data_IF_153551807769
#
_entry.id   IF_153551807769
#
_cell.length_a   1.000
_cell.length_b   1.000
_cell.length_c   1.000
_cell.angle_alpha   90.00
_cell.angle_beta   90.00
_cell.angle_gamma   90.00
#
_symmetry.space_group_name_H-M   'P 1'
#
loop_
_entity.id
_entity.type
_entity.pdbx_description
1 polymer ?
#
# COMPACT_ATOMS: atom_id res chain seq x y z
N UNK A 1 -38.42 -55.89 -24.66
CA UNK A 1 -36.85 -55.44 -25.01
C UNK A 1 -36.54 -54.27 -25.14
N UNK A 2 -37.68 -52.98 -24.22
CA UNK A 2 -37.92 -51.57 -24.65
C UNK A 2 -38.05 -51.00 -23.46
N UNK A 3 -36.95 -51.20 -22.17
CA UNK A 3 -37.70 -50.78 -20.68
C UNK A 3 -35.77 -50.04 -20.27
N UNK A 4 -34.85 -50.92 -20.69
CA UNK A 4 -33.91 -50.64 -19.76
C UNK A 4 -33.36 -49.40 -20.48
N UNK A 5 -33.10 -48.50 -21.31
CA UNK A 5 -32.90 -47.86 -22.30
C UNK A 5 -32.96 -45.92 -21.79
N UNK A 6 -33.79 -46.36 -21.20
CA UNK A 6 -34.01 -45.02 -20.57
C UNK A 6 -34.13 -44.30 -19.63
N UNK A 7 -32.96 -44.76 -18.60
CA UNK A 7 -32.38 -44.72 -17.65
C UNK A 7 -31.23 -43.99 -17.84
N UNK A 8 -30.27 -43.94 -18.69
CA UNK A 8 -28.99 -43.52 -18.97
C UNK A 8 -29.00 -42.30 -19.50
N UNK A 9 -30.57 -42.10 -20.02
CA UNK A 9 -30.49 -40.09 -20.57
C UNK A 9 -30.59 -38.99 -19.52
N UNK A 10 -30.41 -39.53 -18.05
CA UNK A 10 -30.89 -38.48 -17.64
C UNK A 10 -29.67 -37.81 -16.82
N UNK A 11 -28.45 -38.35 -16.92
CA UNK A 11 -27.50 -38.44 -16.07
C UNK A 11 -26.21 -37.20 -17.09
N UNK A 12 -26.85 -36.34 -17.97
CA UNK A 12 -25.79 -35.28 -18.55
C UNK A 12 -26.63 -33.94 -18.23
N UNK A 13 -27.02 -34.11 -16.71
CA UNK A 13 -27.03 -32.56 -16.39
C UNK A 13 -26.05 -32.14 -16.63
N UNK A 14 -25.66 -31.20 -17.46
CA UNK A 14 -24.26 -30.32 -17.41
C UNK A 14 -24.05 -29.28 -16.41
N UNK A 15 -23.46 -29.94 -15.27
CA UNK A 15 -22.94 -28.77 -14.13
C UNK A 15 -22.40 -28.01 -15.14
N UNK A 16 -22.52 -26.90 -15.65
CA UNK A 16 -22.10 -25.55 -16.27
C UNK A 16 -21.54 -24.94 -14.64
N UNK A 17 -20.07 -24.80 -15.03
CA UNK A 17 -19.72 -24.22 -14.01
C UNK A 17 -20.20 -22.56 -13.89
N UNK A 18 -20.78 -22.52 -12.53
CA UNK A 18 -21.39 -20.93 -12.66
C UNK A 18 -19.95 -20.07 -12.67
N UNK A 19 -20.37 -19.48 -14.15
CA UNK A 19 -18.97 -18.80 -14.39
C UNK A 19 -19.56 -17.01 -12.90
N UNK A 20 -18.28 -17.21 -12.33
CA UNK A 20 -19.09 -16.29 -11.08
C UNK A 20 -18.96 -14.91 -11.90
N UNK A 21 -19.64 -13.77 -11.15
CA UNK A 21 -20.34 -12.50 -12.12
C UNK A 21 -19.23 -11.21 -11.52
N UNK A 22 -18.31 -10.65 -12.41
CA UNK A 22 -17.31 -10.12 -12.05
C UNK A 22 -18.47 -8.78 -10.98
N UNK A 23 -17.33 -8.33 -10.06
CA UNK A 23 -17.93 -7.46 -8.88
C UNK A 23 -17.33 -6.37 -9.24
N UNK A 24 -18.49 -5.40 -8.99
CA UNK A 24 -17.92 -3.65 -9.34
C UNK A 24 -18.07 -3.26 -7.83
N UNK A 25 -16.79 -2.01 -8.16
CA UNK A 25 -16.83 -1.51 -6.76
C UNK A 25 -16.55 0.14 -7.25
N UNK A 26 -17.58 1.36 -7.12
CA UNK A 26 -16.87 2.12 -6.55
C UNK A 26 -16.17 2.81 -5.21
N UNK A 27 -14.95 3.64 -5.31
CA UNK A 27 -14.41 3.98 -4.04
C UNK A 27 -12.90 4.45 -4.99
N UNK A 28 -11.63 4.11 -3.74
CA UNK A 28 -10.38 4.92 -3.75
C UNK A 28 -9.73 3.56 -4.36
N UNK A 29 -9.03 3.71 -5.73
CA UNK A 29 -7.59 3.45 -5.72
C UNK A 29 -6.56 3.96 -5.36
N UNK A 30 -5.04 3.35 -4.25
CA UNK A 30 -4.27 3.81 -3.70
C UNK A 30 -3.35 3.06 -4.82
N UNK A 31 -2.66 3.73 -5.41
CA UNK A 31 -1.05 2.80 -6.05
C UNK A 31 0.22 3.66 -5.15
N UNK A 32 1.02 2.43 -4.78
CA UNK A 32 2.14 2.91 -3.62
C UNK A 32 3.52 2.16 -3.97
N UNK A 33 4.39 2.90 -3.40
CA UNK A 33 5.68 1.96 -3.40
C UNK A 33 5.75 1.25 -2.04
N UNK A 34 5.61 -0.34 -2.40
CA UNK A 34 5.69 -1.35 -1.21
C UNK A 34 7.39 -1.37 -1.14
N UNK A 35 8.34 -0.71 0.28
CA UNK A 35 9.22 -1.11 -0.14
C UNK A 35 9.45 -2.67 0.40
N UNK A 36 10.88 -3.36 -0.37
CA UNK A 36 11.29 -4.45 -0.78
C UNK A 36 12.74 -4.65 -0.72
N UNK A 37 12.97 -5.02 0.72
CA UNK A 37 14.57 -5.08 1.17
C UNK A 37 15.16 -6.79 0.64
N UNK A 38 16.02 -6.26 -0.24
CA UNK A 38 17.23 -7.67 -0.31
C UNK A 38 18.49 -7.05 0.46
N UNK A 39 19.31 -7.51 1.46
CA UNK A 39 19.77 -7.28 2.63
C UNK A 39 19.70 -5.09 3.04
N UNK A 40 20.28 -4.71 2.31
CA UNK A 40 20.51 -3.18 2.78
C UNK A 40 20.03 -2.37 2.11
N UNK A 41 19.10 -3.00 0.37
CA UNK A 41 19.02 -2.73 -0.62
C UNK A 41 17.70 -2.75 -0.96
N UNK A 42 16.93 -1.55 -0.66
CA UNK A 42 15.09 -1.12 -1.22
C UNK A 42 15.32 -0.98 -2.77
N UNK A 43 14.47 -2.46 -3.17
CA UNK A 43 13.78 -2.31 -4.52
C UNK A 43 11.92 -2.14 -4.75
N UNK A 44 11.80 -1.01 -4.32
CA UNK A 44 10.46 -1.00 -4.02
C UNK A 44 9.39 -1.20 -5.15
N UNK A 45 8.43 -2.15 -4.89
CA UNK A 45 7.61 -2.57 -6.11
C UNK A 45 6.19 -1.34 -6.03
N UNK A 46 5.99 -1.75 -7.34
CA UNK A 46 4.56 -0.74 -7.27
C UNK A 46 3.79 -1.24 -7.34
N UNK A 47 2.40 -1.60 -6.22
CA UNK A 47 1.76 -1.80 -5.68
C UNK A 47 0.30 -1.17 -5.56
N UNK A 48 -0.63 -1.89 -5.87
CA UNK A 48 -2.09 -1.16 -5.39
C UNK A 48 -3.04 -2.08 -4.90
N UNK A 49 -3.86 -1.13 -4.48
CA UNK A 49 -4.99 -1.71 -3.17
C UNK A 49 -5.86 -0.36 -3.29
N UNK A 50 -7.74 -0.97 -3.06
CA UNK A 50 -8.63 -0.21 -3.26
C UNK A 50 -9.23 -0.30 -2.17
N UNK A 51 -10.02 0.96 -2.10
CA UNK A 51 -10.62 1.30 -0.86
C UNK A 51 -12.63 1.47 -1.14
N UNK A 52 -13.17 0.49 -1.35
CA UNK A 52 -14.50 0.44 -1.28
C UNK A 52 -15.35 1.49 -0.93
N UNK A 53 -16.32 2.14 -1.46
CA UNK A 53 -17.14 3.13 -1.08
C UNK A 53 -18.41 2.94 0.11
N UNK A 54 -18.40 4.00 0.94
CA UNK A 54 -19.14 3.59 2.24
C UNK A 54 -20.77 3.15 2.07
N UNK A 55 -21.28 3.32 0.48
CA UNK A 55 -22.39 2.91 -0.26
C UNK A 55 -21.99 1.49 -0.69
N UNK A 56 -20.64 0.85 -0.30
CA UNK A 56 -20.37 -0.49 -0.90
C UNK A 56 -20.42 -1.51 0.13
N UNK A 57 -21.08 -2.93 -0.23
CA UNK A 57 -21.15 -4.14 0.77
C UNK A 57 -19.77 -4.37 1.12
N UNK A 58 -19.26 -3.91 0.35
CA UNK A 58 -17.37 -4.06 0.57
C UNK A 58 -16.43 -3.04 1.44
N UNK A 59 -17.67 -2.23 2.05
CA UNK A 59 -17.05 -0.58 2.90
C UNK A 59 -16.62 -1.93 3.98
N UNK A 60 -15.44 -0.67 4.36
CA UNK A 60 -14.26 -0.73 5.03
C UNK A 60 -13.26 -2.13 5.14
N UNK A 61 -13.60 -2.48 3.85
CA UNK A 61 -12.61 -3.34 3.70
C UNK A 61 -11.84 -3.04 2.82
N UNK A 62 -10.53 -3.48 2.21
CA UNK A 62 -9.38 -3.41 1.53
C UNK A 62 -8.86 -4.39 0.39
N UNK A 63 -8.85 -4.25 -0.59
CA UNK A 63 -8.77 -4.98 -1.59
C UNK A 63 -7.26 -5.09 -2.25
N UNK A 64 -6.74 -5.96 -1.92
CA UNK A 64 -5.00 -5.92 -2.73
C UNK A 64 -5.46 -5.95 -3.96
N UNK A 65 -4.73 -5.43 -4.71
CA UNK A 65 -4.11 -6.16 -6.11
C UNK A 65 -2.92 -6.40 -6.69
N UNK A 66 -2.88 -7.94 -7.18
CA UNK A 66 -2.03 -8.42 -7.46
C UNK A 66 -1.10 -8.01 -8.84
N UNK A 67 -2.14 -7.22 -9.55
CA UNK A 67 -1.57 -6.77 -11.02
C UNK A 67 -1.99 -5.50 -10.97
N UNK A 68 -1.15 -4.42 -11.94
CA UNK A 68 -1.19 -3.22 -12.51
C UNK A 68 -2.34 -3.36 -12.80
N UNK A 69 -3.29 -1.92 -11.65
CA UNK A 69 -4.60 -1.85 -12.16
C UNK A 69 -4.65 -0.53 -12.79
N UNK A 70 -3.66 0.71 -13.14
CA UNK A 70 -3.44 1.48 -13.86
C UNK A 70 -2.20 0.74 -14.55
N UNK A 71 -2.31 1.66 -16.04
CA UNK A 71 -0.78 1.72 -16.84
C UNK A 71 0.22 2.42 -15.65
N UNK A 72 1.49 2.42 -15.93
CA UNK A 72 2.03 3.01 -15.71
C UNK A 72 2.65 4.86 -16.35
N UNK A 73 2.24 4.68 -17.45
CA UNK A 73 2.68 5.77 -18.16
C UNK A 73 1.22 6.58 -17.97
N UNK A 74 0.39 6.47 -17.43
CA UNK A 74 -0.75 7.17 -16.78
C UNK A 74 -0.16 7.62 -15.49
N UNK A 75 -0.01 6.72 -14.97
CA UNK A 75 0.98 7.53 -13.53
C UNK A 75 2.10 8.04 -13.43
N UNK A 76 2.88 8.10 -14.68
CA UNK A 76 3.78 8.98 -14.99
C UNK A 76 3.51 10.69 -15.74
N UNK A 77 2.57 10.46 -16.44
CA UNK A 77 1.62 11.15 -16.71
C UNK A 77 0.97 12.95 -15.61
N UNK A 78 0.74 11.95 -14.70
CA UNK A 78 -0.57 12.37 -13.51
C UNK A 78 0.44 12.72 -12.48
N UNK A 79 1.29 11.82 -12.48
CA UNK A 79 2.36 12.17 -10.89
C UNK A 79 4.03 11.52 -11.02
N UNK A 80 4.86 12.74 -11.86
CA UNK A 80 5.73 12.16 -12.81
C UNK A 80 6.76 12.16 -11.23
N UNK A 81 6.57 12.72 -10.66
CA UNK A 81 7.40 12.58 -8.77
C UNK A 81 7.12 11.16 -8.33
N UNK A 82 6.04 10.67 -8.37
CA UNK A 82 6.33 9.59 -7.51
C UNK A 82 6.53 8.20 -8.16
N UNK A 83 6.52 8.71 -9.91
CA UNK A 83 7.61 7.23 -10.45
C UNK A 83 8.64 7.65 -10.39
N UNK A 84 9.15 9.06 -10.84
CA UNK A 84 10.54 8.95 -10.56
C UNK A 84 11.17 8.81 -9.22
N UNK A 85 10.79 9.23 -8.10
CA UNK A 85 11.26 8.97 -6.64
C UNK A 85 10.74 7.51 -6.61
N UNK A 86 10.04 7.00 -6.55
CA UNK A 86 9.62 5.51 -5.75
C UNK A 86 9.38 5.29 -4.75
N UNK A 87 9.18 5.96 -4.06
CA UNK A 87 8.47 6.67 -2.74
C UNK A 87 6.80 7.28 -2.49
N UNK A 88 6.35 6.39 -1.45
CA UNK A 88 4.56 6.99 -1.05
C UNK A 88 3.91 6.35 -2.04
N UNK A 89 2.56 7.04 -2.22
CA UNK A 89 1.43 6.67 -2.36
C UNK A 89 0.82 7.72 -3.57
N UNK A 90 -0.22 7.64 -4.33
CA UNK A 90 -0.88 8.97 -5.03
C UNK A 90 -2.64 7.71 -4.97
N UNK A 91 -3.47 8.80 -5.13
CA UNK A 91 -4.46 8.18 -5.16
C UNK A 91 -5.44 8.51 -6.82
N UNK A 92 -6.44 7.18 -7.07
CA UNK A 92 -7.43 7.99 -7.93
C UNK A 92 -9.06 7.28 -7.49
N UNK A 93 -10.08 8.59 -7.81
CA UNK A 93 -11.58 8.03 -7.33
C UNK A 93 -11.67 6.93 -8.95
N UNK A 94 -12.74 6.01 -8.33
CA UNK A 94 -13.22 5.55 -9.94
C UNK A 94 -13.75 4.47 -9.49
N UNK A 95 -14.18 3.28 -10.39
CA UNK A 95 -14.38 1.90 -10.79
C UNK A 95 -13.65 0.52 -10.56
N UNK A 96 -13.50 0.36 -9.44
CA UNK A 96 -12.89 -1.02 -9.79
C UNK A 96 -13.90 -2.65 -9.99
N UNK A 97 -13.49 -3.00 -10.90
CA UNK A 97 -13.86 -4.17 -11.78
C UNK A 97 -13.15 -5.54 -11.18
N UNK A 98 -13.77 -6.23 -10.48
CA UNK A 98 -12.93 -7.78 -9.77
C UNK A 98 -13.79 -8.52 -10.75
N UNK A 99 -12.80 -9.71 -11.11
CA UNK A 99 -13.26 -11.13 -10.94
C UNK A 99 -12.48 -12.18 -9.76
N UNK A 100 -13.59 -12.19 -8.85
CA UNK A 100 -13.62 -13.43 -7.69
C UNK A 100 -12.87 -12.97 -7.18
N UNK A 101 -12.68 -11.81 -5.64
CA UNK A 101 -12.07 -11.37 -4.76
C UNK A 101 -11.89 -12.80 -3.54
N UNK A 102 -10.45 -13.13 -3.39
CA UNK A 102 -10.33 -14.11 -2.28
C UNK A 102 -10.22 -13.18 -0.97
N UNK A 103 -11.36 -13.40 -0.18
CA UNK A 103 -10.86 -13.26 1.04
C UNK A 103 -9.63 -13.67 2.29
N UNK A 104 -9.02 -13.14 2.78
CA UNK A 104 -8.30 -13.67 3.58
C UNK A 104 -8.00 -13.04 5.22
N UNK A 105 -7.80 -13.51 6.17
CA UNK A 105 -7.68 -13.03 7.39
C UNK A 105 -6.21 -12.53 7.92
N UNK A 106 -5.75 -11.44 8.29
CA UNK A 106 -4.44 -10.82 8.90
C UNK A 106 -4.85 -9.91 9.54
N UNK A 107 -3.82 -9.98 10.83
CA UNK A 107 -4.30 -9.26 12.26
C UNK A 107 -5.82 -8.92 12.84
N UNK A 108 -6.58 -10.20 12.74
CA UNK A 108 -7.95 -9.89 12.88
C UNK A 108 -8.74 -9.16 12.18
N UNK A 109 -8.54 -8.85 10.81
CA UNK A 109 -9.26 -8.09 10.07
C UNK A 109 -9.29 -8.83 8.49
N UNK A 110 -10.22 -8.81 7.91
CA UNK A 110 -10.49 -9.21 6.75
C UNK A 110 -10.17 -8.33 5.36
N UNK A 111 -9.23 -8.83 4.58
CA UNK A 111 -8.54 -8.38 3.59
C UNK A 111 -9.25 -9.66 2.51
N UNK A 112 -8.89 -8.48 1.62
CA UNK A 112 -9.35 -9.22 -0.05
C UNK A 112 -8.47 -8.83 -1.33
N UNK A 113 -8.23 -9.67 -1.77
CA UNK A 113 -7.12 -9.82 -2.79
C UNK A 113 -8.04 -10.45 -4.30
N UNK A 114 -7.83 -9.23 -5.00
CA UNK A 114 -8.33 -9.70 -6.67
C UNK A 114 -6.87 -9.83 -7.73
N UNK A 115 -6.80 -10.96 -8.38
CA UNK A 115 -6.19 -11.82 -9.47
C UNK A 115 -6.36 -10.91 -10.68
N UNK A 116 -7.19 -10.39 -10.81
CA UNK A 116 -7.83 -9.53 -11.95
C UNK A 116 -8.54 -8.88 -11.85
N UNK A 117 -8.11 -7.62 -11.91
CA UNK A 117 -8.34 -5.94 -12.11
C UNK A 117 -8.87 -5.45 -12.73
N UNK A 118 -9.63 -4.49 -13.36
CA UNK A 118 -10.03 -3.47 -14.07
C UNK A 118 -10.45 -2.10 -13.38
N UNK A 119 -9.44 -1.25 -13.23
CA UNK A 119 -9.82 0.24 -12.93
C UNK A 119 -9.91 1.24 -14.11
N UNK A 120 -11.47 2.09 -13.59
CA UNK A 120 -11.78 3.04 -14.40
C UNK A 120 -11.67 4.74 -14.08
N UNK A 121 -10.73 5.59 -14.01
CA UNK A 121 -10.85 6.55 -13.53
C UNK A 121 -11.97 7.49 -13.49
N UNK A 122 -12.71 8.03 -12.65
CA UNK A 122 -13.45 8.84 -12.45
C UNK A 122 -13.59 10.17 -12.31
N UNK A 123 -14.36 11.35 -12.35
CA UNK A 123 -13.74 12.74 -11.91
C UNK A 123 -13.58 12.92 -10.11
N UNK A 124 -12.97 13.36 -10.37
CA UNK A 124 -11.93 13.49 -8.52
C UNK A 124 -13.35 14.02 -7.86
N UNK A 125 -13.32 12.88 -6.76
CA UNK A 125 -13.91 12.95 -5.78
C UNK A 125 -13.42 13.45 -4.22
N UNK A 126 -13.78 13.86 -3.25
CA UNK A 126 -13.35 14.15 -1.75
C UNK A 126 -13.58 13.14 -1.40
N UNK A 127 -12.22 12.18 -0.72
CA UNK A 127 -12.18 11.41 -0.19
C UNK A 127 -10.69 11.84 0.86
N UNK A 128 -11.22 10.83 2.57
CA UNK A 128 -10.30 10.88 3.62
C UNK A 128 -9.02 9.82 3.34
N UNK A 129 -7.78 10.10 2.82
CA UNK A 129 -6.76 9.07 2.49
C UNK A 129 -6.15 8.49 4.13
N UNK A 130 -6.59 9.74 5.01
CA UNK A 130 -5.49 9.08 6.23
C UNK A 130 -6.74 8.08 7.06
N UNK A 131 -8.40 7.95 6.68
CA UNK A 131 -9.19 7.53 7.53
C UNK A 131 -9.43 6.60 6.51
N UNK A 132 -8.94 6.31 5.64
CA UNK A 132 -9.23 4.97 5.07
C UNK A 132 -7.80 4.14 5.08
N UNK A 133 -6.76 4.58 4.94
CA UNK A 133 -5.50 4.05 5.52
C UNK A 133 -5.55 3.74 7.19
N UNK A 134 -6.07 4.61 7.96
CA UNK A 134 -6.13 4.10 9.64
C UNK A 134 -6.92 2.87 9.87
N UNK A 135 -8.16 2.91 8.81
CA UNK A 135 -9.11 1.70 8.78
C UNK A 135 -8.73 0.01 8.72
N UNK A 136 -7.50 0.38 7.62
CA UNK A 136 -6.65 -0.73 7.34
C UNK A 136 -5.96 -1.57 8.16
N UNK A 137 -5.98 -1.02 9.46
CA UNK A 137 -5.18 -2.11 10.65
C UNK A 137 -3.98 -2.40 10.67
N UNK A 138 -3.59 -3.25 10.39
CA UNK A 138 -1.90 -3.94 10.15
C UNK A 138 -1.20 -3.08 8.92
N UNK A 139 -2.44 -3.51 7.95
CA UNK A 139 -1.91 -2.81 7.00
C UNK A 139 -2.46 -1.05 6.40
N UNK A 140 -1.97 -0.26 7.58
CA UNK A 140 -2.55 1.03 7.42
C UNK A 140 -1.48 2.20 5.85
N UNK A 141 -0.01 1.75 6.54
CA UNK A 141 0.57 2.46 5.55
C UNK A 141 1.83 1.32 4.85
N UNK A 142 1.66 0.43 4.03
CA UNK A 142 2.60 -0.37 3.50
C UNK A 142 3.29 0.25 2.74
N UNK A 143 3.58 1.50 2.56
CA UNK A 143 4.67 2.09 1.68
C UNK A 143 5.58 3.04 2.65
N UNK A 144 5.22 3.04 4.31
CA UNK A 144 6.42 3.91 5.04
C UNK A 144 7.67 3.07 5.40
N UNK A 145 8.88 3.80 4.86
CA UNK A 145 10.31 3.40 5.48
C UNK A 145 10.40 3.45 6.50
N UNK A 146 10.64 2.76 7.28
CA UNK A 146 11.24 2.68 8.57
C UNK A 146 12.55 1.88 8.85
N UNK A 147 13.31 2.60 10.01
CA UNK A 147 14.60 2.28 10.03
C UNK A 147 15.10 2.51 11.48
N UNK A 148 16.20 1.46 11.84
CA UNK A 148 17.07 1.92 13.52
C UNK A 148 18.43 2.91 12.86
N UNK A 149 18.67 3.54 14.03
CA UNK A 149 20.13 3.40 14.43
C UNK A 149 21.49 2.27 14.44
N UNK A 150 22.09 2.48 13.25
CA UNK A 150 23.23 1.19 13.73
C UNK A 150 24.32 1.51 14.45
N UNK A 151 24.43 2.62 15.60
CA UNK A 151 25.00 2.68 16.95
C UNK A 151 23.95 3.45 17.82
N UNK A 152 24.05 3.40 18.95
CA UNK A 152 23.62 3.82 19.93
C UNK A 152 22.71 5.00 20.24
N UNK A 153 23.92 6.16 19.22
CA UNK A 153 23.20 7.43 19.26
C UNK A 153 23.66 8.33 17.89
N UNK A 154 22.63 9.22 17.50
CA UNK A 154 22.70 9.65 16.34
C UNK A 154 22.23 11.70 16.60
N UNK A 155 22.69 12.33 15.42
CA UNK A 155 22.21 13.37 15.72
C UNK A 155 20.94 13.98 14.64
N UNK A 156 20.03 14.83 15.04
CA UNK A 156 19.31 14.74 13.73
C UNK A 156 19.50 16.33 13.69
N UNK A 157 19.86 16.80 12.43
CA UNK A 157 20.28 18.12 11.77
C UNK A 157 18.87 19.02 11.36
N UNK A 158 19.13 20.28 10.93
CA UNK A 158 18.57 21.08 10.72
C UNK A 158 18.51 20.98 9.25
N UNK A 159 19.53 20.69 8.42
CA UNK A 159 19.85 20.55 7.25
C UNK A 159 20.48 19.38 6.88
N UNK A 160 20.44 19.20 5.52
CA UNK A 160 21.12 17.91 4.98
C UNK A 160 22.60 18.35 5.13
N UNK A 161 23.50 18.49 6.26
CA UNK A 161 24.27 18.54 5.56
C UNK A 161 24.89 18.40 7.16
N UNK A 162 26.19 17.48 7.66
CA UNK A 162 27.61 17.51 8.98
C UNK A 162 27.03 18.34 9.58
N UNK A 163 27.00 19.74 9.27
CA UNK A 163 27.30 20.62 9.94
C UNK A 163 26.93 21.99 10.07
N UNK A 164 25.42 21.29 10.48
CA UNK A 164 24.22 22.07 10.37
C UNK A 164 23.97 21.74 12.18
N UNK A 165 22.98 22.84 12.30
CA UNK A 165 22.49 22.81 13.36
C UNK A 165 21.79 21.24 14.32
N UNK A 166 22.66 20.85 15.30
CA UNK A 166 21.70 19.61 15.90
C UNK A 166 20.52 20.02 16.61
N UNK A 167 19.08 19.59 15.59
CA UNK A 167 17.49 19.55 16.13
C UNK A 167 17.23 18.61 17.54
N UNK A 168 17.43 17.54 17.37
CA UNK A 168 17.38 16.25 18.39
C UNK A 168 18.89 15.66 18.35
N UNK A 169 18.77 15.09 19.74
CA UNK A 169 19.41 13.55 19.61
C UNK A 169 18.85 12.49 19.87
N UNK A 170 19.11 11.55 19.31
CA UNK A 170 18.60 9.95 18.80
C UNK A 170 19.60 9.15 19.99
N UNK A 171 18.73 8.29 20.26
CA UNK A 171 19.08 6.60 20.83
C UNK A 171 18.89 5.75 20.07
N UNK A 172 19.78 4.62 20.33
CA UNK A 172 19.41 3.19 19.09
C UNK A 172 18.18 2.85 19.18
N UNK A 173 17.60 2.94 20.34
CA UNK A 173 16.25 2.31 20.64
C UNK A 173 15.24 2.51 19.84
N UNK A 174 15.38 3.87 19.41
CA UNK A 174 14.33 4.96 19.07
C UNK A 174 13.68 4.77 16.98
N UNK A 175 12.25 3.51 16.57
CA UNK A 175 12.42 3.66 15.23
C UNK A 175 12.27 5.30 14.60
N UNK A 176 12.64 5.56 13.48
CA UNK A 176 13.02 6.46 12.47
C UNK A 176 12.13 5.90 11.67
N UNK A 177 10.86 6.96 11.03
CA UNK A 177 10.34 6.58 9.45
C UNK A 177 10.66 7.75 8.76
N UNK A 178 11.41 7.38 7.40
CA UNK A 178 11.38 8.05 6.17
C UNK A 178 10.62 9.16 6.33
N UNK A 179 10.56 10.57 6.11
CA UNK A 179 9.40 11.68 5.38
C UNK A 179 9.78 11.46 3.79
N UNK A 180 11.07 11.87 3.39
CA UNK A 180 11.58 11.63 2.20
C UNK A 180 12.75 11.47 2.01
N UNK A 181 13.31 10.42 0.95
CA UNK A 181 14.63 11.14 0.58
C UNK A 181 15.36 12.84 -0.19
N UNK A 182 16.36 13.00 0.53
CA UNK A 182 16.96 14.02 -0.05
C UNK A 182 17.68 14.03 -1.28
N UNK A 183 18.77 13.46 -1.00
CA UNK A 183 19.89 12.86 -2.11
C UNK A 183 20.10 11.19 -1.65
N UNK A 184 21.13 10.79 -2.23
CA UNK A 184 21.86 9.37 -1.87
C UNK A 184 22.29 8.67 -0.54
N UNK A 185 22.66 10.18 0.32
CA UNK A 185 23.39 10.10 1.48
C UNK A 185 22.25 10.60 2.58
N UNK A 186 21.66 11.43 2.32
CA UNK A 186 20.26 12.13 3.08
C UNK A 186 19.42 11.76 3.30
N UNK A 187 18.35 11.44 4.43
CA UNK A 187 17.40 11.24 4.39
C UNK A 187 16.10 12.44 5.50
N UNK A 188 15.45 12.84 5.32
CA UNK A 188 14.90 13.47 6.02
C UNK A 188 13.54 12.61 6.77
N UNK A 189 13.60 12.50 8.42
CA UNK A 189 13.13 11.85 9.06
C UNK A 189 12.33 12.14 10.22
N UNK A 190 11.53 11.55 10.52
CA UNK A 190 10.44 11.79 12.28
C UNK A 190 11.11 10.78 12.93
N UNK A 191 11.34 11.13 14.39
CA UNK A 191 10.79 9.74 15.22
C UNK A 191 9.84 9.13 15.16
N UNK A 192 9.28 7.63 15.25
CA UNK A 192 8.32 7.06 15.15
C UNK A 192 7.53 7.36 16.17
N UNK A 193 5.89 7.67 15.90
CA UNK A 193 4.80 7.86 17.29
C UNK A 193 3.81 7.36 16.66
N UNK A 194 3.39 6.24 17.45
CA UNK A 194 2.05 5.50 17.15
C UNK A 194 0.74 6.11 17.26
N UNK A 195 0.94 7.20 18.21
CA UNK A 195 -0.23 8.26 18.41
C UNK A 195 -1.02 8.88 17.30
N UNK A 196 0.42 9.44 16.42
CA UNK A 196 0.03 10.01 14.70
C UNK A 196 -0.10 9.07 13.94
N UNK A 197 -0.67 9.57 12.86
CA UNK A 197 -1.37 9.11 11.52
C UNK A 197 -0.89 9.83 10.58
N UNK A 198 -0.11 9.82 9.57
CA UNK A 198 0.51 8.32 9.66
C UNK A 198 1.86 8.41 11.09
N UNK A 199 2.73 7.47 11.80
CA UNK A 199 2.88 7.26 12.79
C UNK A 199 4.65 8.32 13.00
N UNK A 200 4.09 9.27 12.70
CA UNK A 200 5.61 9.88 12.16
C UNK A 200 5.18 11.00 13.34
N UNK A 201 5.92 11.38 14.75
CA UNK A 201 6.30 12.46 15.80
C UNK A 201 6.76 13.70 15.32
N UNK A 202 6.41 14.74 16.33
CA UNK A 202 6.58 15.88 16.37
C UNK A 202 8.49 16.32 16.09
N UNK A 203 9.26 15.68 16.65
CA UNK A 203 10.66 15.39 16.68
C UNK A 203 11.00 14.84 15.32
N UNK A 204 11.30 15.60 14.46
CA UNK A 204 12.24 15.74 12.90
C UNK A 204 13.20 16.27 12.73
N UNK A 205 13.87 15.98 11.54
CA UNK A 205 15.33 16.69 10.97
C UNK A 205 16.10 15.70 9.83
N UNK A 206 17.10 16.11 9.06
CA UNK A 206 17.92 15.07 8.43
C UNK A 206 19.05 14.50 9.45
N UNK A 207 19.32 13.32 8.56
CA UNK A 207 20.30 12.26 9.25
C UNK A 207 20.61 11.80 8.03
N UNK A 208 22.21 11.42 7.87
CA UNK A 208 23.03 10.38 7.03
C UNK A 208 22.48 8.88 7.03
N UNK A 209 22.28 8.72 5.66
CA UNK A 209 21.74 6.95 5.47
C UNK A 209 22.99 5.89 6.40
N UNK A 210 23.91 6.51 6.10
CA UNK A 210 24.94 5.41 6.51
C UNK A 210 24.68 5.16 8.11
N UNK A 211 23.85 5.95 9.13
CA UNK A 211 23.72 6.13 10.63
C UNK A 211 22.64 4.64 10.31
N UNK A 212 21.87 4.47 9.24
CA UNK A 212 20.48 3.70 9.47
C UNK A 212 20.33 2.53 9.08
N UNK A 213 20.26 1.29 9.64
CA UNK A 213 19.67 0.29 8.80
C UNK A 213 18.25 0.24 8.97
N UNK A 214 17.36 -0.48 7.76
CA UNK A 214 16.39 -0.62 7.38
C UNK A 214 15.57 -1.94 8.67
N UNK A 215 14.49 -1.44 8.97
CA UNK A 215 13.63 -2.02 10.16
C UNK A 215 12.18 -2.55 8.97
N UNK A 216 12.68 -4.35 8.72
CA UNK A 216 11.86 -5.04 8.58
C UNK A 216 10.92 -5.82 9.25
#
# INVERSE_FOLDING_TARGET
MIRTLMLTLLLSLSVQPALATPQTFNGVLQAYWLPVWHDDVNQPQLTYRFFPDAASAAKGKVINLRHPALDLKRLQQDHPEFVAQRQGHVEYYGTLRVDEPSAYNECGLDFYEAQQAVFTPQAPRPFDIKQLEKQSGCQSYPWLLSFQLKEDAAVLRAAPDSHAEAVARLSGDQPLVQIRQVNADWLQVAVYDAAHQPPMGSTRGYIELRHLQPLN
#
